data_IF_842928047914
#
_entry.id   IF_842928047914
#
_cell.length_a   1.000
_cell.length_b   1.000
_cell.length_c   1.000
_cell.angle_alpha   90.00
_cell.angle_beta   90.00
_cell.angle_gamma   90.00
#
_symmetry.space_group_name_H-M   'P 1'
#
loop_
_entity.id
_entity.type
_entity.pdbx_description
1 polymer ?
#
# COMPACT_ATOMS: atom_id res chain seq x y z
N UNK A 1 5.89 22.60 22.93
CA UNK A 1 5.95 22.95 21.86
C UNK A 1 5.59 22.13 20.36
N UNK A 2 4.48 22.57 20.13
CA UNK A 2 4.24 22.17 18.94
C UNK A 2 4.78 22.24 17.77
N UNK A 3 5.02 20.80 17.25
CA UNK A 3 5.46 20.98 16.07
C UNK A 3 4.74 21.22 15.11
N UNK A 4 4.31 22.30 14.97
CA UNK A 4 3.53 22.61 14.00
C UNK A 4 3.83 22.40 12.14
N UNK A 5 3.59 20.91 12.33
CA UNK A 5 3.61 20.35 10.92
C UNK A 5 1.66 21.22 10.47
N UNK A 6 1.77 21.94 9.33
CA UNK A 6 0.85 22.28 8.15
C UNK A 6 -0.19 21.22 8.56
N UNK A 7 -1.31 21.22 9.03
CA UNK A 7 -2.56 20.37 7.96
C UNK A 7 -2.54 20.26 6.34
N UNK A 8 -2.05 21.56 5.73
CA UNK A 8 -1.86 21.60 4.54
C UNK A 8 -0.62 20.41 3.68
N UNK A 9 0.50 20.08 4.28
CA UNK A 9 1.38 19.19 4.34
C UNK A 9 0.78 17.97 4.64
N UNK A 10 0.20 17.81 5.55
CA UNK A 10 -0.71 16.11 5.23
C UNK A 10 -1.70 16.20 4.45
N UNK A 11 -2.03 16.92 3.39
CA UNK A 11 -2.78 16.67 2.38
C UNK A 11 -2.25 15.85 0.99
N UNK A 12 -2.88 14.66 1.31
CA UNK A 12 -2.22 13.70 -0.11
C UNK A 12 -3.02 14.67 -1.26
N UNK A 13 -1.96 15.03 -2.32
CA UNK A 13 -2.52 14.84 -3.24
C UNK A 13 -3.57 14.03 -4.43
N UNK A 14 -4.32 14.85 -5.02
CA UNK A 14 -4.54 13.51 -5.54
C UNK A 14 -3.71 13.01 -6.71
N UNK A 15 -2.70 13.59 -6.68
CA UNK A 15 -1.42 12.72 -7.95
C UNK A 15 -0.28 12.10 -7.20
N UNK A 16 -0.60 12.44 -5.66
CA UNK A 16 0.24 11.54 -4.96
C UNK A 16 -0.26 9.78 -4.71
N UNK A 17 -1.42 9.68 -4.84
CA UNK A 17 -1.92 8.37 -4.80
C UNK A 17 -2.11 7.47 -5.82
N UNK A 18 -1.52 7.79 -6.92
CA UNK A 18 -2.28 7.32 -8.17
C UNK A 18 -3.66 6.50 -8.20
N UNK A 19 -4.55 7.13 -7.32
CA UNK A 19 -5.68 6.66 -7.65
C UNK A 19 -6.79 7.25 -7.43
N UNK A 20 -6.55 8.67 -7.83
CA UNK A 20 -7.54 9.67 -8.11
C UNK A 20 -9.05 9.32 -8.59
N UNK A 21 -9.35 8.41 -9.47
CA UNK A 21 -10.29 7.86 -10.07
C UNK A 21 -11.03 6.72 -9.17
N UNK A 22 -10.45 6.55 -7.52
CA UNK A 22 -11.08 5.33 -7.31
C UNK A 22 -10.86 5.66 -6.17
N UNK A 23 -11.05 6.73 -5.52
CA UNK A 23 -11.12 7.25 -4.02
C UNK A 23 -12.25 7.27 -3.90
N UNK A 24 -13.08 6.69 -2.53
CA UNK A 24 -14.56 7.36 -2.34
C UNK A 24 -14.22 8.82 -0.95
N UNK A 25 -15.24 9.63 -1.75
CA UNK A 25 -14.94 11.05 -0.93
C UNK A 25 -16.12 11.05 0.28
N UNK A 26 -15.48 11.41 1.34
CA UNK A 26 -16.60 11.93 2.42
C UNK A 26 -16.20 13.41 2.57
N UNK A 27 -17.59 14.00 2.30
CA UNK A 27 -17.87 15.72 2.25
C UNK A 27 -19.03 15.49 3.78
N UNK A 28 -19.13 14.66 4.16
CA UNK A 28 -20.24 15.07 5.13
C UNK A 28 -19.65 14.08 6.29
N UNK A 29 -20.47 14.81 7.36
CA UNK A 29 -20.67 14.07 8.79
C UNK A 29 -21.73 14.00 9.71
N UNK A 30 -22.61 13.07 9.49
CA UNK A 30 -23.94 13.24 9.88
C UNK A 30 -24.78 14.41 8.72
N UNK A 31 -25.24 15.54 9.05
CA UNK A 31 -26.11 16.44 8.30
C UNK A 31 -25.14 17.98 8.09
N UNK A 32 -23.63 17.59 8.17
CA UNK A 32 -22.74 18.46 8.43
C UNK A 32 -21.91 18.30 7.39
N UNK A 33 -21.51 19.39 6.26
CA UNK A 33 -20.67 19.23 5.86
C UNK A 33 -19.06 19.05 6.37
N UNK A 34 -18.38 18.59 6.26
CA UNK A 34 -16.78 18.62 6.35
C UNK A 34 -16.48 19.96 5.92
N UNK A 35 -15.33 20.68 6.45
CA UNK A 35 -14.61 22.12 6.11
C UNK A 35 -13.54 21.73 5.38
N UNK A 36 -13.34 20.43 5.34
CA UNK A 36 -12.11 19.26 4.72
C UNK A 36 -12.60 18.36 4.04
N UNK A 37 -12.89 18.00 3.08
CA UNK A 37 -12.94 17.10 1.80
C UNK A 37 -12.19 15.83 3.01
N UNK A 38 -12.64 14.35 3.17
CA UNK A 38 -11.22 13.25 3.22
C UNK A 38 -11.88 12.33 2.16
N UNK A 39 -11.32 11.23 1.92
CA UNK A 39 -11.52 9.79 1.32
C UNK A 39 -11.26 8.82 2.21
N UNK A 40 -11.88 8.01 2.00
CA UNK A 40 -11.31 6.34 2.38
C UNK A 40 -10.28 5.76 1.66
N UNK A 41 -9.08 5.71 2.50
CA UNK A 41 -8.23 5.26 2.55
C UNK A 41 -8.16 3.89 1.52
N UNK A 42 -7.43 4.27 0.00
CA UNK A 42 -7.14 2.95 -0.74
C UNK A 42 -6.21 2.22 -0.47
N UNK A 43 -5.02 2.60 0.12
CA UNK A 43 -3.67 2.05 0.34
C UNK A 43 -3.18 2.75 1.71
N UNK A 44 -2.15 2.93 2.58
CA UNK A 44 -1.77 3.90 3.16
C UNK A 44 -0.27 4.16 3.56
N UNK A 45 0.10 4.18 2.13
CA UNK A 45 1.76 4.87 2.06
C UNK A 45 1.88 6.02 2.21
N UNK A 46 1.06 7.17 1.80
CA UNK A 46 1.01 8.28 2.31
C UNK A 46 0.96 8.92 4.09
N UNK A 47 0.13 8.52 4.01
CA UNK A 47 -0.55 8.56 6.32
C UNK A 47 0.84 8.00 7.25
N UNK A 48 0.93 6.69 6.13
CA UNK A 48 2.57 5.69 7.02
C UNK A 48 4.13 6.67 6.87
N UNK A 49 4.25 6.85 5.98
CA UNK A 49 5.48 7.92 5.35
C UNK A 49 5.31 9.13 6.51
N UNK A 50 4.30 9.56 6.48
CA UNK A 50 4.03 11.28 7.25
C UNK A 50 4.66 10.54 8.97
N UNK A 51 3.66 9.67 9.46
CA UNK A 51 3.94 9.05 10.77
C UNK A 51 5.19 8.46 10.97
N UNK A 52 6.46 7.87 9.79
CA UNK A 52 7.41 7.51 9.94
C UNK A 52 8.25 8.68 10.03
N UNK A 53 8.07 9.85 9.28
CA UNK A 53 8.77 10.92 9.67
C UNK A 53 8.96 12.06 11.32
N UNK A 54 7.89 11.26 11.44
CA UNK A 54 7.61 11.88 12.99
C UNK A 54 8.48 10.71 14.35
N UNK A 55 8.14 9.37 13.85
CA UNK A 55 8.98 8.43 14.61
C UNK A 55 10.10 8.25 14.60
N UNK A 56 10.79 8.23 13.37
CA UNK A 56 12.00 8.26 13.27
C UNK A 56 12.36 9.78 13.43
N UNK A 57 13.42 9.62 14.46
CA UNK A 57 14.12 11.25 15.04
C UNK A 57 15.57 10.62 14.86
N UNK A 58 16.15 9.60 14.93
CA UNK A 58 17.74 8.93 14.55
C UNK A 58 17.67 7.79 13.87
N UNK A 59 19.24 7.56 13.95
CA UNK A 59 19.14 6.25 13.06
C UNK A 59 19.23 4.54 14.10
N UNK A 60 19.26 5.44 15.80
CA UNK A 60 18.90 4.26 16.64
C UNK A 60 17.40 3.73 16.34
N UNK A 61 16.29 4.25 15.84
CA UNK A 61 15.03 3.98 15.12
C UNK A 61 14.50 3.18 14.92
N UNK A 62 15.75 2.71 13.49
CA UNK A 62 16.01 2.04 12.37
C UNK A 62 16.55 0.55 13.24
N UNK A 63 15.87 -0.72 11.81
CA UNK A 63 15.15 -1.04 11.23
C UNK A 63 14.00 -0.36 12.02
N UNK A 64 12.34 0.47 11.54
CA UNK A 64 11.43 0.47 11.86
C UNK A 64 10.90 -0.48 11.13
N UNK A 65 9.92 -1.48 11.71
CA UNK A 65 9.09 -2.58 10.73
C UNK A 65 7.60 -2.02 11.46
N UNK A 66 6.66 -1.94 10.60
CA UNK A 66 5.13 -2.19 11.08
C UNK A 66 4.27 -3.05 10.32
N UNK A 67 2.94 -3.30 10.63
CA UNK A 67 2.10 -3.77 9.92
C UNK A 67 0.71 -3.44 10.06
N UNK A 68 -0.25 -3.73 9.45
CA UNK A 68 -2.09 -3.20 9.49
C UNK A 68 -2.69 -4.47 8.68
N UNK A 69 -4.17 -4.67 9.28
CA UNK A 69 -4.66 -5.41 8.45
C UNK A 69 -6.00 -4.99 8.67
N UNK A 70 -6.69 -3.96 7.75
CA UNK A 70 -7.01 -3.10 7.68
C UNK A 70 -8.26 -3.16 6.49
N UNK A 71 -9.04 -2.05 6.90
CA UNK A 71 -10.17 -2.28 5.41
C UNK A 71 -9.46 -1.27 4.64
N UNK A 72 -9.21 -1.11 3.22
CA UNK A 72 -9.08 -0.56 2.88
C UNK A 72 -10.35 -0.27 1.17
N UNK A 73 -10.16 0.75 0.59
CA UNK A 73 -11.97 0.74 -0.10
C UNK A 73 -11.24 1.99 -1.24
N UNK A 74 -11.41 0.94 -2.86
CA UNK A 74 -11.28 1.37 -3.68
C UNK A 74 -12.69 1.35 -4.35
N UNK A 75 -13.14 2.70 -5.29
CA UNK A 75 -14.62 2.62 -6.23
C UNK A 75 -14.18 2.01 -7.29
N UNK A 76 -14.10 0.88 -7.07
CA UNK A 76 -13.92 -0.33 -8.62
C UNK A 76 -15.08 -0.29 -8.84
N UNK A 77 -15.26 0.24 -10.66
CA UNK A 77 -16.45 0.33 -11.48
C UNK A 77 -16.44 -1.11 -12.53
N UNK A 78 -15.26 -1.44 -12.40
CA UNK A 78 -15.41 -2.64 -13.57
C UNK A 78 -14.76 -4.05 -12.83
N UNK A 79 -15.18 -4.79 -13.61
CA UNK A 79 -14.60 -6.11 -12.77
C UNK A 79 -14.45 -6.89 -11.75
N UNK A 80 -15.36 -6.34 -10.82
CA UNK A 80 -15.84 -6.53 -9.61
C UNK A 80 -16.19 -7.67 -9.13
N UNK A 81 -16.08 -8.94 -8.48
CA UNK A 81 -16.51 -9.84 -8.21
C UNK A 81 -16.79 -10.11 -7.00
N UNK A 82 -17.36 -11.15 -6.23
CA UNK A 82 -17.56 -11.01 -4.68
C UNK A 82 -16.49 -12.25 -4.34
N UNK A 83 -16.15 -11.74 -3.14
CA UNK A 83 -14.52 -12.13 -2.39
C UNK A 83 -13.69 -12.04 -3.30
N UNK A 84 -13.09 -11.66 -4.70
CA UNK A 84 -12.30 -11.94 -4.92
C UNK A 84 -11.75 -9.79 -4.87
N UNK A 85 -12.47 -9.88 -6.01
CA UNK A 85 -12.62 -7.67 -6.11
C UNK A 85 -13.53 -7.16 -5.37
N UNK A 86 -13.66 -6.86 -4.57
CA UNK A 86 -14.67 -6.18 -3.83
C UNK A 86 -14.18 -4.46 -3.80
N UNK A 87 -14.91 -3.43 -3.51
CA UNK A 87 -15.05 -2.53 -3.31
C UNK A 87 -14.20 -2.00 -1.80
N UNK A 88 -14.71 -2.51 -0.60
CA UNK A 88 -13.82 -3.00 0.38
C UNK A 88 -13.45 -3.93 0.68
N UNK A 89 -11.67 -4.17 0.91
CA UNK A 89 -10.99 -4.90 1.05
C UNK A 89 -10.34 -5.16 1.93
N UNK A 90 -10.71 -6.60 2.91
CA UNK A 90 -9.58 -6.36 4.11
C UNK A 90 -7.61 -6.42 4.11
N UNK A 91 -7.22 -6.09 3.67
CA UNK A 91 -5.64 -5.33 3.17
C UNK A 91 -4.76 -5.78 4.59
N UNK A 92 -3.81 -6.42 4.15
CA UNK A 92 -2.32 -6.41 4.81
C UNK A 92 -1.81 -5.89 3.86
N UNK A 93 -1.07 -4.70 4.92
CA UNK A 93 0.33 -4.17 4.65
C UNK A 93 1.24 -3.64 5.77
N UNK A 94 2.16 -4.37 5.27
CA UNK A 94 3.57 -4.39 6.20
C UNK A 94 4.49 -2.81 4.95
N UNK A 95 4.96 -2.11 6.11
CA UNK A 95 6.18 -1.12 5.94
C UNK A 95 6.94 -0.85 6.84
N UNK A 96 7.87 -0.74 5.88
CA UNK A 96 9.12 -0.55 6.91
C UNK A 96 10.34 0.30 6.37
N UNK A 97 11.28 0.75 7.20
CA UNK A 97 12.25 1.61 7.04
C UNK A 97 13.53 1.17 7.21
N UNK A 98 14.31 1.47 6.80
CA UNK A 98 16.16 0.72 7.01
C UNK A 98 17.10 1.75 6.69
N UNK A 99 17.97 1.45 7.52
CA UNK A 99 19.32 2.57 7.78
C UNK A 99 20.12 2.22 6.06
N UNK A 100 20.04 1.74 5.48
CA UNK A 100 20.53 0.90 3.98
C UNK A 100 19.75 0.20 2.69
N UNK A 101 20.06 0.35 1.77
CA UNK A 101 19.50 -0.42 0.83
C UNK A 101 19.66 -1.72 1.01
N UNK A 102 20.27 -2.64 1.40
CA UNK A 102 20.83 -4.03 1.35
C UNK A 102 19.85 -4.12 2.40
N UNK A 103 19.37 -3.71 3.53
CA UNK A 103 18.68 -3.84 4.98
C UNK A 103 17.07 -3.83 4.39
N UNK A 104 16.83 -3.03 3.14
CA UNK A 104 15.47 -2.75 2.74
C UNK A 104 15.58 -4.24 1.82
N UNK A 105 16.14 -4.75 1.22
CA UNK A 105 16.13 -5.72 0.30
C UNK A 105 15.91 -6.83 1.01
N UNK A 106 16.61 -7.29 1.92
CA UNK A 106 16.75 -8.52 2.85
C UNK A 106 15.44 -8.34 3.16
N UNK A 107 14.69 -7.32 3.74
CA UNK A 107 13.27 -7.39 3.80
C UNK A 107 12.52 -7.96 3.11
N UNK A 108 12.48 -7.62 1.77
CA UNK A 108 11.91 -7.23 0.15
C UNK A 108 12.00 -9.30 0.53
N UNK A 109 13.42 -10.22 0.65
CA UNK A 109 13.70 -11.38 0.49
C UNK A 109 12.80 -12.30 1.63
N UNK A 110 12.63 -11.36 2.63
CA UNK A 110 11.98 -12.47 3.72
C UNK A 110 10.67 -12.37 3.46
N UNK A 111 9.77 -10.80 3.44
CA UNK A 111 8.31 -10.76 2.88
C UNK A 111 8.14 -11.87 1.26
N UNK A 112 8.59 -11.94 0.65
CA UNK A 112 9.08 -12.95 -0.56
C UNK A 112 8.47 -14.35 -0.12
N UNK A 113 9.60 -14.73 0.94
CA UNK A 113 9.63 -16.16 1.52
C UNK A 113 8.61 -16.22 2.25
N UNK A 114 8.04 -15.39 2.94
CA UNK A 114 6.56 -15.40 3.90
C UNK A 114 5.65 -16.06 3.05
N UNK A 115 5.28 -14.81 1.83
CA UNK A 115 4.21 -15.13 1.15
C UNK A 115 4.24 -16.53 0.28
N UNK A 116 5.36 -16.85 -0.22
CA UNK A 116 5.55 -18.13 -1.31
C UNK A 116 5.30 -18.96 -0.06
N UNK A 117 5.96 -19.10 1.29
CA UNK A 117 5.18 -20.10 1.87
C UNK A 117 3.65 -20.14 2.23
N UNK A 118 3.55 -19.29 2.63
CA UNK A 118 1.60 -19.43 2.63
C UNK A 118 0.88 -19.51 1.31
N UNK A 119 1.57 -19.07 0.64
CA UNK A 119 0.91 -19.66 -1.00
C UNK A 119 0.49 -21.68 -1.07
N UNK A 120 2.22 -21.25 -0.78
CA UNK A 120 2.03 -23.06 -0.96
C UNK A 120 1.38 -23.45 -0.20
N UNK A 121 1.18 -23.28 1.46
CA UNK A 121 0.18 -24.17 2.32
C UNK A 121 -1.40 -23.66 1.91
N UNK A 122 -1.75 -22.97 1.22
CA UNK A 122 -2.79 -22.21 0.56
C UNK A 122 -3.36 -23.52 -0.70
N UNK A 123 -2.37 -24.33 -1.11
CA UNK A 123 -2.10 -24.37 -2.51
C UNK A 123 -2.84 -23.68 -3.77
N UNK A 124 -2.16 -22.32 -3.43
CA UNK A 124 -2.59 -21.00 -4.71
C UNK A 124 -0.96 -21.12 -5.35
N UNK A 125 -1.36 -21.32 -6.69
CA UNK A 125 0.05 -21.40 -7.44
C UNK A 125 -0.03 -19.95 -7.80
N UNK A 126 1.51 -19.27 -7.61
CA UNK A 126 1.47 -18.06 -7.83
C UNK A 126 2.91 -18.19 -9.11
N UNK A 127 2.98 -16.79 -9.83
CA UNK A 127 3.85 -16.52 -10.66
C UNK A 127 4.72 -14.75 -9.95
N UNK A 128 6.08 -15.16 -9.53
CA UNK A 128 6.42 -13.84 -8.83
C UNK A 128 7.39 -13.28 -10.27
N UNK A 129 6.76 -12.20 -10.34
CA UNK A 129 7.79 -11.51 -11.56
C UNK A 129 7.85 -9.68 -10.99
N UNK A 130 8.93 -9.39 -11.44
CA UNK A 130 9.25 -7.97 -11.46
C UNK A 130 8.81 -7.27 -12.35
N UNK A 131 8.24 -5.90 -11.62
CA UNK A 131 7.49 -5.14 -12.93
C UNK A 131 8.53 -4.40 -13.88
N UNK A 132 7.98 -4.46 -14.81
CA UNK A 132 8.52 -3.55 -16.06
C UNK A 132 8.24 -1.65 -15.28
N UNK A 133 9.00 -0.57 -15.78
CA UNK A 133 9.15 0.24 -15.47
C UNK A 133 7.79 1.24 -15.64
N UNK A 134 7.23 0.58 -16.39
CA UNK A 134 5.59 1.54 -17.03
C UNK A 134 4.50 0.96 -15.99
N UNK A 135 4.89 0.04 -15.11
CA UNK A 135 3.86 -0.86 -14.35
C UNK A 135 4.65 -0.67 -12.59
N UNK A 136 5.24 -0.02 -12.86
CA UNK A 136 5.55 -0.03 -11.32
C UNK A 136 4.86 1.22 -10.41
N UNK A 137 5.12 0.97 -8.95
CA UNK A 137 4.01 1.82 -8.06
C UNK A 137 4.51 2.94 -8.50
N UNK A 138 3.68 4.06 -8.15
CA UNK A 138 4.58 5.60 -8.52
C UNK A 138 5.48 5.32 -6.94
N UNK A 139 6.52 6.18 -7.33
CA UNK A 139 7.28 6.58 -6.30
C UNK A 139 8.38 5.22 -5.68
N UNK A 140 8.41 4.13 -6.50
CA UNK A 140 9.24 2.73 -5.72
C UNK A 140 9.94 3.00 -7.47
N UNK A 141 11.28 2.65 -6.69
CA UNK A 141 12.52 2.09 -7.79
C UNK A 141 11.78 0.93 -8.12
N UNK A 142 11.27 -0.04 -7.88
CA UNK A 142 11.04 -1.25 -8.57
C UNK A 142 10.15 -1.71 -7.57
N UNK A 143 9.12 -2.54 -8.45
CA UNK A 143 8.35 -3.42 -7.78
C UNK A 143 7.93 -5.01 -8.26
N UNK A 144 7.75 -5.59 -7.46
CA UNK A 144 7.66 -7.02 -7.59
C UNK A 144 6.51 -7.41 -7.27
N UNK A 145 5.49 -7.96 -8.15
CA UNK A 145 4.15 -8.77 -8.00
C UNK A 145 3.74 -10.38 -7.96
N UNK A 146 3.24 -10.73 -7.25
CA UNK A 146 2.72 -12.45 -6.81
C UNK A 146 1.23 -12.00 -7.73
N UNK A 147 1.23 -12.85 -9.06
CA UNK A 147 0.02 -13.02 -9.79
C UNK A 147 -0.26 -14.17 -9.71
N UNK A 148 -1.88 -14.24 -9.32
CA UNK A 148 -2.49 -15.66 -9.64
C UNK A 148 -2.98 -16.15 -11.24
N UNK A 149 -2.95 -17.04 -11.87
CA UNK A 149 -3.92 -17.15 -12.73
C UNK A 149 -5.43 -17.88 -12.53
N UNK A 150 -6.45 -17.05 -13.22
CA UNK A 150 -7.39 -17.11 -13.10
C UNK A 150 -7.91 -18.44 -13.73
N UNK A 151 -9.33 -19.00 -13.72
CA UNK A 151 -9.91 -19.42 -14.72
C UNK A 151 -10.12 -19.21 -16.12
N UNK A 152 -10.29 -17.89 -15.84
CA UNK A 152 -10.88 -17.21 -17.62
C UNK A 152 -8.85 -16.75 -17.89
N UNK A 153 -8.18 -17.29 -17.53
CA UNK A 153 -6.72 -16.99 -18.55
C UNK A 153 -6.37 -16.02 -17.85
N UNK A 154 -7.02 -14.61 -17.45
CA UNK A 154 -6.32 -13.44 -16.87
C UNK A 154 -5.38 -13.67 -15.91
N UNK A 155 -4.71 -12.69 -15.07
CA UNK A 155 -4.05 -12.86 -13.87
C UNK A 155 -4.72 -12.04 -12.70
N UNK A 156 -4.47 -12.12 -11.53
CA UNK A 156 -4.87 -11.89 -10.32
C UNK A 156 -3.91 -11.34 -9.61
N UNK A 157 -3.02 -9.95 -9.01
CA UNK A 157 -2.45 -9.74 -8.53
C UNK A 157 -2.36 -10.06 -7.30
N UNK A 158 -2.55 -10.70 -6.04
CA UNK A 158 -2.76 -10.91 -4.63
C UNK A 158 -1.75 -10.07 -3.77
N UNK A 159 -0.36 -10.42 -4.33
CA UNK A 159 0.48 -9.60 -3.11
C UNK A 159 1.64 -8.79 -4.35
N UNK A 160 1.88 -7.46 -3.38
CA UNK A 160 3.03 -6.66 -4.34
C UNK A 160 4.15 -5.98 -2.99
N UNK A 161 5.63 -6.33 -3.80
CA UNK A 161 6.53 -5.52 -2.65
C UNK A 161 7.17 -3.93 -3.70
N UNK A 162 7.04 -3.26 -2.67
CA UNK A 162 7.42 -1.89 -3.45
C UNK A 162 8.92 -1.42 -2.80
N UNK A 163 9.88 -1.26 -3.46
CA UNK A 163 11.22 -0.83 -2.85
C UNK A 163 10.94 0.71 -3.36
N UNK A 164 11.42 1.22 -1.92
CA UNK A 164 11.58 2.95 -2.54
C UNK A 164 13.29 3.25 -2.54
N UNK A 165 13.72 4.00 -3.25
CA UNK A 165 15.05 5.04 -2.75
C UNK A 165 14.85 5.88 -1.79
N UNK A 166 15.83 6.54 -1.31
CA UNK A 166 16.05 7.31 -0.57
C UNK A 166 15.03 8.81 -1.23
#
# INVERSE_FOLDING_TARGET
RDAGVDPSELRMTEEDAGFKKEVYWVDRGGDNQLEVPMFLRPTSETPMYTMFSLWIRSHADLPLKTFQIVNTFRYETKQTRSFIRVREIHFFEAHTVHVDEQGATDQIAEDADIVQRLLHELCFPAIISKRPVWDTFPGAWHSTAVDVIMPNGRTLQVATYHHYRD
#
